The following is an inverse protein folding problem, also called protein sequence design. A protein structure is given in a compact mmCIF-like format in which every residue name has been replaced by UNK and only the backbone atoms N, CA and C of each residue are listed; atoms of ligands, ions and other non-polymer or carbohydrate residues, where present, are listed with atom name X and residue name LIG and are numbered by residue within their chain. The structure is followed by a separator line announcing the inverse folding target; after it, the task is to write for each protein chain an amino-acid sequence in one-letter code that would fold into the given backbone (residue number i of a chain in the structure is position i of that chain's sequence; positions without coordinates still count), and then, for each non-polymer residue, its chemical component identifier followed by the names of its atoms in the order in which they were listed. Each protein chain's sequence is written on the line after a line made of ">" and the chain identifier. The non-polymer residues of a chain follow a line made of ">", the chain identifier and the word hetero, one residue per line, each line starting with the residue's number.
data_IF_067472733789
#
_entry.id   IF_067472733789
#
_cell.length_a   1.000
_cell.length_b   1.000
_cell.length_c   1.000
_cell.angle_alpha   90.00
_cell.angle_beta   90.00
_cell.angle_gamma   90.00
#
_symmetry.space_group_name_H-M   'P 1'
#
loop_
_entity.id
_entity.type
_entity.pdbx_description
1 polymer ?
#
# COMPACT_ATOMS: atom_id res chain seq x y z
N UNK A 1 -15.38 10.42 6.60
CA UNK A 1 -15.62 10.95 5.24
C UNK A 1 -14.47 9.63 4.78
N UNK A 2 -13.11 9.44 4.80
CA UNK A 2 -11.89 8.44 4.59
C UNK A 2 -12.65 7.45 3.66
N UNK A 3 -13.79 7.11 4.37
CA UNK A 3 -14.36 5.86 3.88
C UNK A 3 -15.26 5.72 2.74
N UNK A 4 -15.99 6.86 2.64
CA UNK A 4 -16.70 7.48 1.68
C UNK A 4 -16.15 7.60 0.48
N UNK A 5 -15.02 8.79 0.37
CA UNK A 5 -13.75 8.92 -0.27
C UNK A 5 -13.04 7.70 -1.01
N UNK A 6 -12.73 6.65 -0.13
CA UNK A 6 -12.67 5.46 -0.95
C UNK A 6 -13.23 4.38 -1.47
N UNK A 7 -14.82 4.63 -1.26
CA UNK A 7 -16.04 4.05 -2.19
C UNK A 7 -16.25 4.73 -3.48
N UNK A 8 -15.55 5.64 -3.80
CA UNK A 8 -15.50 6.46 -4.62
C UNK A 8 -16.56 7.24 -4.78
N UNK A 9 -17.22 7.95 -3.42
CA UNK A 9 -18.13 8.81 -2.94
C UNK A 9 -17.59 9.84 -2.59
N UNK A 10 -18.50 11.35 -2.46
CA UNK A 10 -18.43 12.64 -1.28
C UNK A 10 -19.15 12.51 -0.43
N UNK A 11 -19.20 12.73 0.56
CA UNK A 11 -20.08 13.32 1.76
C UNK A 11 -20.64 14.88 0.90
N UNK A 12 -20.77 15.39 0.07
CA UNK A 12 -20.79 16.85 0.10
C UNK A 12 -20.44 17.88 0.52
N UNK A 13 -20.75 18.91 0.40
CA UNK A 13 -20.11 20.31 0.51
C UNK A 13 -18.55 20.72 0.69
N UNK A 14 -17.41 20.94 1.65
CA UNK A 14 -16.17 21.30 1.56
C UNK A 14 -15.09 20.30 1.55
N UNK A 15 -16.17 18.85 1.20
CA UNK A 15 -14.99 17.83 0.75
C UNK A 15 -14.88 18.04 -0.93
N UNK A 16 -15.76 18.39 -1.71
CA UNK A 16 -15.98 18.55 -3.27
C UNK A 16 -14.27 19.51 -3.08
N UNK A 17 -14.17 21.07 -2.72
CA UNK A 17 -12.67 21.51 -3.33
C UNK A 17 -11.62 20.53 -3.42
N UNK A 18 -11.38 19.71 -2.45
CA UNK A 18 -9.66 18.72 -1.97
C UNK A 18 -9.92 18.01 -3.33
N UNK A 19 -11.31 17.41 -3.77
CA UNK A 19 -11.40 16.24 -4.59
C UNK A 19 -10.73 16.65 -5.59
N UNK A 20 -11.16 17.88 -6.28
CA UNK A 20 -11.17 18.74 -7.58
C UNK A 20 -9.68 18.69 -7.57
N UNK A 21 -8.92 19.71 -6.83
CA UNK A 21 -7.40 19.84 -6.47
C UNK A 21 -6.81 18.49 -6.60
N UNK A 22 -6.90 17.57 -5.83
CA UNK A 22 -6.06 15.90 -5.99
C UNK A 22 -6.59 15.56 -7.60
N UNK A 23 -7.83 15.80 -8.27
CA UNK A 23 -7.93 15.36 -9.74
C UNK A 23 -6.92 16.15 -10.66
N UNK A 24 -6.55 17.23 -10.55
CA UNK A 24 -5.79 18.05 -11.16
C UNK A 24 -4.35 17.93 -10.70
N UNK A 25 -3.89 18.03 -10.21
CA UNK A 25 -2.60 18.35 -8.81
C UNK A 25 -1.97 16.98 -8.47
N UNK A 26 -3.03 16.00 -8.14
CA UNK A 26 -2.00 14.59 -7.52
C UNK A 26 -1.75 14.44 -6.21
N UNK A 27 -1.79 15.71 -5.67
CA UNK A 27 -1.62 15.90 -4.24
C UNK A 27 -2.26 14.96 -3.60
N UNK A 28 -2.01 14.09 -2.46
CA UNK A 28 -2.51 13.24 -1.44
C UNK A 28 -3.94 14.48 -0.63
N UNK A 29 -5.20 13.28 -1.08
CA UNK A 29 -6.59 13.90 -0.53
C UNK A 29 -6.33 14.35 0.89
N UNK A 30 -5.46 13.37 1.57
CA UNK A 30 -5.37 13.68 3.44
C UNK A 30 -4.68 14.94 3.29
N UNK A 31 -3.64 15.75 2.52
CA UNK A 31 -2.91 16.64 3.08
C UNK A 31 -3.72 17.97 2.37
N UNK A 32 -4.81 18.11 1.03
CA UNK A 32 -5.76 19.29 0.92
C UNK A 32 -6.78 18.78 1.93
N UNK A 33 -7.42 17.89 2.40
CA UNK A 33 -8.57 18.29 3.31
C UNK A 33 -8.03 18.90 4.56
N UNK A 34 -6.66 18.26 5.08
CA UNK A 34 -6.05 19.15 6.30
C UNK A 34 -6.26 20.58 6.06
N UNK A 35 -5.42 21.24 4.74
CA UNK A 35 -5.49 22.74 4.41
C UNK A 35 -7.06 22.96 4.80
N UNK A 36 -7.72 23.03 3.75
CA UNK A 36 -9.07 23.37 3.85
C UNK A 36 -9.61 23.54 4.84
N UNK A 37 -9.50 22.33 5.99
CA UNK A 37 -10.49 22.42 7.35
C UNK A 37 -9.24 23.14 7.93
N UNK A 38 -8.11 23.54 8.09
CA UNK A 38 -7.23 24.53 8.97
C UNK A 38 -7.78 25.77 7.88
N UNK A 39 -7.71 26.14 7.12
CA UNK A 39 -8.67 27.28 6.41
C UNK A 39 -9.63 27.42 7.44
N UNK A 40 -10.26 26.82 7.57
CA UNK A 40 -11.77 26.74 7.87
C UNK A 40 -11.61 27.29 9.35
N UNK A 41 -10.91 26.59 10.08
CA UNK A 41 -10.20 26.64 11.68
C UNK A 41 -9.81 28.64 11.75
N UNK A 42 -8.87 28.73 10.98
CA UNK A 42 -8.41 30.07 11.17
C UNK A 42 -9.54 31.45 10.67
N UNK A 43 -10.15 30.82 9.90
CA UNK A 43 -11.15 32.33 9.80
C UNK A 43 -12.41 31.65 10.85
N UNK A 44 -12.74 30.79 11.27
CA UNK A 44 -13.54 30.78 12.46
C UNK A 44 -12.88 31.26 14.11
N UNK A 45 -11.18 31.26 13.95
CA UNK A 45 -10.96 32.20 14.98
C UNK A 45 -11.25 33.77 15.45
N UNK A 46 -11.44 34.71 14.41
CA UNK A 46 -12.34 36.10 14.17
C UNK A 46 -14.00 35.87 15.09
N UNK A 47 -14.42 34.32 14.95
CA UNK A 47 -15.42 34.60 15.59
C UNK A 47 -16.02 33.71 16.88
N UNK A 48 -14.96 32.45 17.24
CA UNK A 48 -15.20 31.89 18.02
C UNK A 48 -13.63 31.85 19.29
N UNK A 49 -13.49 32.77 19.10
CA UNK A 49 -11.89 32.75 20.37
C UNK A 49 -10.73 31.88 19.98
N UNK A 50 -9.76 32.38 20.29
CA UNK A 50 -8.54 31.40 20.99
C UNK A 50 -8.64 30.17 20.98
N UNK A 51 -9.41 29.81 21.92
CA UNK A 51 -9.48 28.54 22.69
C UNK A 51 -10.30 27.44 21.86
N UNK A 52 -11.03 28.09 20.98
CA UNK A 52 -12.04 27.05 19.98
C UNK A 52 -11.13 26.80 18.77
N UNK A 53 -10.33 27.56 18.62
CA UNK A 53 -9.28 27.61 17.44
C UNK A 53 -8.15 26.42 17.59
N UNK A 54 -7.90 26.44 19.30
CA UNK A 54 -6.62 25.22 19.66
C UNK A 54 -7.49 23.66 19.45
N UNK A 55 -8.70 23.89 20.27
CA UNK A 55 -9.35 22.60 19.61
C UNK A 55 -9.66 22.47 18.52
N UNK A 56 -9.83 23.59 17.77
CA UNK A 56 -10.15 22.78 16.04
C UNK A 56 -8.86 22.66 15.30
N UNK A 57 -7.83 23.07 15.54
CA UNK A 57 -6.66 22.24 15.02
C UNK A 57 -6.34 20.81 15.46
N UNK A 58 -6.12 20.62 16.85
CA UNK A 58 -6.26 19.35 17.67
C UNK A 58 -7.23 18.10 16.67
N UNK A 59 -8.45 19.02 16.43
CA UNK A 59 -9.54 17.90 15.85
C UNK A 59 -8.80 17.67 13.95
N UNK A 60 -8.78 18.82 13.19
CA UNK A 60 -8.71 18.70 12.17
C UNK A 60 -6.89 17.78 12.18
N UNK A 61 -5.85 17.97 12.81
CA UNK A 61 -4.94 17.06 12.21
C UNK A 61 -5.47 15.76 12.97
N UNK A 62 -5.98 15.42 14.04
CA UNK A 62 -6.66 14.09 14.39
C UNK A 62 -7.45 13.37 12.85
N UNK A 63 -8.16 14.28 12.31
CA UNK A 63 -9.10 13.57 11.33
C UNK A 63 -8.39 13.48 10.26
N UNK A 64 -6.91 13.86 10.01
CA UNK A 64 -6.45 14.06 8.38
C UNK A 64 -5.42 12.95 8.78
N UNK A 65 -4.70 12.29 10.60
CA UNK A 65 -4.20 11.29 10.06
C UNK A 65 -5.23 9.99 9.50
N UNK A 66 -6.48 10.22 10.42
CA UNK A 66 -7.53 9.12 10.63
C UNK A 66 -7.38 8.94 8.94
N UNK A 67 -7.73 10.37 7.94
CA UNK A 67 -8.50 9.57 6.97
C UNK A 67 -7.53 9.21 6.02
N UNK A 68 -5.91 9.11 6.31
CA UNK A 68 -4.45 9.35 5.84
C UNK A 68 -4.53 7.43 6.31
N UNK A 69 -4.51 7.18 7.34
CA UNK A 69 -4.43 5.56 7.44
C UNK A 69 -5.85 4.81 7.02
N UNK A 70 -7.12 5.41 6.76
CA UNK A 70 -8.36 5.08 6.28
C UNK A 70 -8.16 4.61 4.60
N UNK A 71 -7.37 5.40 3.96
CA UNK A 71 -7.28 5.72 2.74
C UNK A 71 -5.57 4.67 2.31
N UNK A 72 -5.11 4.78 3.29
CA UNK A 72 -3.42 3.77 2.85
C UNK A 72 -4.10 2.08 3.25
N UNK A 73 -5.35 1.86 3.98
CA UNK A 73 -5.48 0.86 4.74
C UNK A 73 -6.13 -0.36 3.89
N UNK A 74 -6.52 0.29 2.53
CA UNK A 74 -7.40 -0.23 1.55
C UNK A 74 -6.49 -0.73 0.38
N UNK A 75 -5.33 -0.58 -0.01
CA UNK A 75 -4.20 -1.15 -1.06
C UNK A 75 -4.29 -2.38 -0.45
N UNK A 76 -4.72 -4.00 -0.95
CA UNK A 76 -4.15 -4.91 -0.51
C UNK A 76 -2.87 -4.71 -0.39
N UNK A 77 -2.01 -4.37 0.67
CA UNK A 77 -0.52 -4.51 1.04
C UNK A 77 0.12 -5.60 1.17
N UNK A 78 0.61 -6.05 -0.50
CA UNK A 78 1.67 -6.47 -1.28
C UNK A 78 2.70 -6.71 -0.72
N UNK A 79 3.86 -8.03 -0.87
CA UNK A 79 4.70 -7.83 -0.30
C UNK A 79 5.70 -8.64 -1.98
N UNK A 80 6.82 -8.07 -2.47
CA UNK A 80 7.45 -8.59 -3.32
C UNK A 80 8.62 -8.99 -2.73
N UNK A 81 8.44 -10.58 -3.30
CA UNK A 81 9.07 -11.53 -2.64
C UNK A 81 10.52 -12.11 -3.63
N UNK A 82 11.88 -12.13 -3.10
CA UNK A 82 12.55 -12.44 -4.00
C UNK A 82 13.40 -13.84 -3.20
N UNK A 83 13.22 -15.02 -3.98
CA UNK A 83 13.82 -16.30 -3.00
C UNK A 83 14.99 -16.38 -4.55
N UNK A 84 15.66 -16.99 -3.42
CA UNK A 84 17.42 -17.58 -4.23
C UNK A 84 17.55 -18.84 -3.52
N UNK A 85 17.07 -19.90 -4.23
CA UNK A 85 17.62 -21.44 -4.07
C UNK A 85 17.62 -22.26 -5.39
N UNK A 86 18.51 -23.11 -4.91
CA UNK A 86 19.01 -24.41 -6.09
C UNK A 86 17.61 -25.31 -5.98
N UNK A 87 17.01 -25.18 -5.07
CA UNK A 87 15.40 -26.00 -5.29
C UNK A 87 14.28 -24.85 -6.04
N UNK A 88 14.82 -24.10 -7.07
CA UNK A 88 13.91 -22.81 -7.64
C UNK A 88 12.30 -23.70 -8.17
N UNK A 89 12.70 -24.70 -9.00
CA UNK A 89 12.22 -25.12 -9.46
C UNK A 89 10.42 -25.67 -8.68
N UNK A 90 10.85 -26.82 -7.66
CA UNK A 90 9.79 -26.86 -6.95
C UNK A 90 9.03 -26.19 -6.37
N UNK A 91 10.02 -24.67 -5.44
CA UNK A 91 9.36 -23.47 -5.20
C UNK A 91 8.20 -23.00 -5.92
N UNK A 92 8.42 -22.66 -7.78
CA UNK A 92 8.11 -22.13 -8.33
C UNK A 92 6.76 -22.65 -8.64
N UNK A 93 6.79 -24.21 -8.51
CA UNK A 93 5.79 -25.31 -8.85
C UNK A 93 4.57 -25.13 -7.70
N UNK A 94 5.09 -25.09 -6.44
CA UNK A 94 4.23 -25.22 -5.23
C UNK A 94 3.59 -23.69 -5.30
N UNK A 95 4.47 -22.53 -5.58
CA UNK A 95 3.65 -21.28 -5.52
C UNK A 95 2.97 -20.89 -6.71
N UNK A 96 2.39 -21.13 -7.64
CA UNK A 96 1.64 -21.36 -8.53
C UNK A 96 0.44 -22.76 -7.78
N UNK A 97 0.87 -23.97 -7.34
CA UNK A 97 -0.49 -24.78 -7.08
C UNK A 97 -1.27 -24.31 -6.07
N UNK A 98 -0.20 -23.67 -4.99
CA UNK A 98 -0.87 -23.70 -3.43
C UNK A 98 -1.39 -22.11 -3.50
N UNK A 99 -0.73 -20.99 -3.92
CA UNK A 99 -1.06 -19.78 -3.39
C UNK A 99 -1.66 -19.01 -4.96
N UNK A 100 -1.46 -19.64 -6.12
CA UNK A 100 -2.48 -19.13 -7.30
C UNK A 100 -1.91 -18.09 -7.69
N UNK A 101 -0.34 -17.53 -7.52
CA UNK A 101 0.58 -16.44 -7.97
C UNK A 101 1.45 -16.87 -9.21
N UNK A 102 1.85 -15.73 -10.24
CA UNK A 102 2.66 -15.68 -10.99
C UNK A 102 3.88 -15.83 -10.69
N UNK A 103 5.05 -16.38 -11.18
CA UNK A 103 6.49 -15.92 -10.41
C UNK A 103 6.95 -15.23 -11.94
N UNK A 104 8.37 -14.93 -11.53
CA UNK A 104 9.07 -14.25 -12.82
C UNK A 104 10.55 -14.76 -12.33
N UNK A 105 11.10 -15.14 -13.29
CA UNK A 105 12.72 -16.15 -13.01
C UNK A 105 13.71 -14.81 -13.24
N UNK A 106 14.49 -14.68 -12.17
CA UNK A 106 15.77 -13.40 -12.94
C UNK A 106 16.84 -13.98 -13.13
N UNK A 107 17.44 -14.18 -13.93
CA UNK A 107 19.16 -14.86 -13.54
C UNK A 107 19.76 -13.87 -13.37
N UNK A 108 20.59 -14.08 -12.46
CA UNK A 108 21.66 -14.31 -11.96
C UNK A 108 22.67 -14.39 -11.56
N UNK A 109 24.30 -13.56 -10.84
CA UNK A 109 25.70 -14.29 -11.23
C UNK A 109 26.19 -13.84 -9.58
N UNK A 110 26.16 -14.96 -8.60
CA UNK A 110 27.01 -14.56 -7.64
C UNK A 110 28.19 -13.95 -7.18
N UNK A 111 28.02 -12.65 -6.94
CA UNK A 111 29.35 -11.82 -6.59
C UNK A 111 30.88 -12.19 -6.41
N UNK A 112 29.94 -13.12 -4.86
CA UNK A 112 31.95 -14.20 -4.76
C UNK A 112 31.57 -15.52 -5.55
N UNK A 113 31.04 -16.02 -5.81
CA UNK A 113 30.90 -17.27 -6.04
C UNK A 113 31.58 -17.37 -7.73
N UNK A 114 31.26 -16.30 -8.45
CA UNK A 114 30.83 -16.32 -9.65
C UNK A 114 29.84 -17.37 -10.48
N UNK A 115 28.85 -18.15 -9.75
CA UNK A 115 28.42 -18.98 -9.87
C UNK A 115 26.70 -18.48 -10.50
N UNK A 116 26.38 -18.94 -11.68
CA UNK A 116 24.83 -18.80 -11.83
C UNK A 116 23.88 -18.80 -11.48
N UNK A 117 23.02 -18.14 -11.00
CA UNK A 117 21.90 -18.70 -10.15
C UNK A 117 20.42 -17.75 -10.35
N UNK A 118 19.31 -18.59 -10.10
CA UNK A 118 17.98 -18.20 -10.54
C UNK A 118 17.34 -17.60 -9.53
N UNK A 119 17.01 -16.01 -9.64
CA UNK A 119 16.14 -15.52 -8.71
C UNK A 119 14.44 -15.96 -8.69
N UNK A 120 13.52 -16.27 -7.65
CA UNK A 120 12.20 -16.10 -7.99
C UNK A 120 11.82 -14.65 -7.73
N UNK A 121 10.71 -14.18 -8.37
CA UNK A 121 10.56 -13.26 -8.05
C UNK A 121 8.97 -12.85 -7.81
N UNK A 122 8.40 -12.90 -7.26
CA UNK A 122 7.05 -13.03 -6.99
C UNK A 122 6.10 -12.07 -5.81
N UNK A 123 4.71 -11.57 -6.22
CA UNK A 123 4.07 -10.23 -5.37
C UNK A 123 2.87 -11.11 -4.88
N UNK A 124 3.03 -11.59 -3.92
CA UNK A 124 1.68 -12.37 -2.72
C UNK A 124 0.94 -10.87 -1.91
N UNK A 125 0.16 -11.43 -1.39
CA UNK A 125 -0.85 -10.29 -0.70
C UNK A 125 0.02 -10.59 0.96
N UNK A 126 -0.55 -9.85 2.54
CA UNK A 126 0.45 -10.07 3.25
C UNK A 126 -0.05 -10.75 4.21
N UNK A 127 -1.30 -11.45 3.60
CA UNK A 127 -1.41 -13.00 4.57
C UNK A 127 -0.95 -14.07 3.79
N UNK A 128 -0.55 -14.07 3.08
CA UNK A 128 -0.15 -15.33 2.08
C UNK A 128 1.29 -15.45 2.44
N UNK A 129 2.13 -14.39 2.95
CA UNK A 129 3.37 -13.99 3.43
C UNK A 129 3.69 -15.65 4.51
N UNK A 130 3.04 -15.96 6.01
CA UNK A 130 3.77 -16.99 6.35
C UNK A 130 3.27 -18.38 5.81
N UNK A 131 2.57 -18.86 4.71
CA UNK A 131 2.48 -20.01 3.95
C UNK A 131 3.45 -19.84 2.74
N UNK A 132 4.02 -18.83 2.68
CA UNK A 132 4.79 -18.81 1.37
C UNK A 132 6.50 -19.22 2.30
N UNK A 133 6.64 -18.71 3.20
CA UNK A 133 7.85 -18.74 4.21
C UNK A 133 8.12 -20.24 4.84
N UNK A 134 6.58 -20.91 5.18
CA UNK A 134 6.60 -22.13 5.62
C UNK A 134 6.68 -23.31 4.13
N UNK A 135 6.28 -22.88 3.51
CA UNK A 135 6.78 -23.60 2.27
C UNK A 135 7.93 -23.98 1.39
N UNK A 136 8.50 -22.78 1.73
CA UNK A 136 9.94 -22.36 0.90
C UNK A 136 10.65 -23.14 1.78
N UNK A 137 10.46 -22.79 3.42
CA UNK A 137 11.55 -23.52 4.69
C UNK A 137 11.15 -24.94 4.27
N UNK A 138 10.18 -25.64 4.09
CA UNK A 138 10.02 -26.75 3.91
C UNK A 138 10.63 -27.67 2.74
N UNK A 139 11.23 -26.38 1.73
CA UNK A 139 11.52 -27.38 0.27
C UNK A 139 12.78 -26.98 0.43
N UNK A 140 13.57 -25.89 1.41
CA UNK A 140 14.89 -25.62 1.28
C UNK A 140 15.14 -25.02 2.31
N UNK A 141 16.03 -25.17 3.29
CA UNK A 141 16.07 -24.67 4.74
C UNK A 141 17.21 -23.71 4.06
N UNK A 142 18.12 -23.75 3.33
CA UNK A 142 19.18 -22.48 2.98
C UNK A 142 18.76 -21.98 2.01
N UNK A 143 17.38 -21.51 1.62
CA UNK A 143 16.74 -20.77 0.44
C UNK A 143 16.88 -19.27 1.39
N UNK A 144 17.67 -18.20 0.30
CA UNK A 144 17.91 -17.08 0.84
C UNK A 144 16.54 -16.35 0.12
N UNK A 145 16.11 -15.08 0.95
CA UNK A 145 14.22 -14.86 1.14
C UNK A 145 14.41 -13.41 1.36
N UNK A 146 13.95 -12.81 0.77
CA UNK A 146 14.31 -10.81 0.95
C UNK A 146 12.67 -10.74 0.35
N UNK A 147 11.88 -10.31 1.59
CA UNK A 147 10.76 -9.65 1.54
C UNK A 147 10.96 -8.05 1.62
N UNK A 148 10.03 -7.81 0.66
CA UNK A 148 9.83 -6.46 0.60
C UNK A 148 8.26 -5.68 0.84
N UNK A 149 8.05 -4.75 1.57
CA UNK A 149 6.67 -4.19 1.42
C UNK A 149 6.81 -3.49 0.40
N UNK A 150 5.41 -3.99 -0.53
CA UNK A 150 5.03 -2.95 -1.47
C UNK A 150 4.04 -1.90 -1.27
N UNK A 151 3.65 -1.00 -1.32
CA UNK A 151 2.43 -0.11 -1.11
C UNK A 151 1.47 0.11 -1.83
N UNK A 152 1.65 -0.32 -4.13
CA UNK A 152 0.92 -0.23 -4.55
C UNK A 152 1.95 -0.96 -5.90
N UNK A 153 0.74 -1.99 -5.95
CA UNK A 153 0.68 -3.10 -6.85
C UNK A 153 -0.57 -2.84 -8.35
N UNK A 154 -0.30 -2.76 -9.02
CA UNK A 154 -1.27 -2.86 -10.13
C UNK A 154 -0.67 -3.89 -11.17
N UNK A 155 -1.60 -4.66 -11.59
CA UNK A 155 -1.99 -5.36 -12.62
C UNK A 155 -2.96 -6.90 -11.98
N UNK A 156 -2.65 -8.13 -13.02
CA UNK A 156 -4.07 -8.80 -13.20
C UNK A 156 -3.73 -9.84 -11.69
N UNK A 157 -4.46 -9.78 -10.89
CA UNK A 157 -5.22 -10.59 -9.29
C UNK A 157 -4.30 -9.59 -8.32
N UNK A 158 -3.83 -8.31 -8.35
CA UNK A 158 -3.79 -6.73 -7.67
C UNK A 158 -4.78 -5.62 -7.54
N UNK A 159 -4.92 -5.65 -8.57
CA UNK A 159 -6.13 -3.96 -9.38
C UNK A 159 -7.15 -4.76 -9.31
N UNK A 160 -8.50 -3.62 -8.25
CA UNK A 160 -9.63 -3.66 -8.49
C UNK A 160 -9.72 -2.21 -9.78
N UNK A 161 -9.99 -2.90 -10.73
CA UNK A 161 -10.79 -1.77 -11.71
C UNK A 161 -11.61 -1.48 -11.20
N UNK A 162 -11.49 -0.37 -10.64
CA UNK A 162 -12.28 0.68 -10.46
C UNK A 162 -12.78 1.47 -11.63
N UNK A 163 -13.75 1.00 -12.15
CA UNK A 163 -14.43 1.12 -13.64
C UNK A 163 -14.97 2.64 -12.97
N UNK A 164 -14.36 4.24 -13.47
CA UNK A 164 -14.91 5.32 -13.58
C UNK A 164 -15.73 5.20 -15.05
#
# INVERSE_FOLDING_TARGET
>A
LGIVIRAGASTGGMDIPPLIVHKLTHIEIAKLVLITDALTVLLGAFTYGLEAVLVGFVSVWASSVAIDKVLMFGGQQAKAIQIISDQYEQIIERIHSELERGTTLIEAQGGFTCEKRKIILVVITKNQYPALMEMVTAIDREAFVIANDTHEVKGFGFSFEFKV
#
